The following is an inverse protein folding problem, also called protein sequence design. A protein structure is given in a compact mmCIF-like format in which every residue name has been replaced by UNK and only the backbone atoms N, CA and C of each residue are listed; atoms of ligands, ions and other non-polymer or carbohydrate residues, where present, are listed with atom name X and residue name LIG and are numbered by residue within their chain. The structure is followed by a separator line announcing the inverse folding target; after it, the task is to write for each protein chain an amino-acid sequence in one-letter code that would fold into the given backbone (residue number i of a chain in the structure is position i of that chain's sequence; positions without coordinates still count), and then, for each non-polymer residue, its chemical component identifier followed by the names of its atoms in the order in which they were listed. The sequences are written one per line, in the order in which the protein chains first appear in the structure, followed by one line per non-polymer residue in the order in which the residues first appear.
data_IF_828442457944
#
_entry.id   IF_828442457944
#
_cell.length_a   1.000
_cell.length_b   1.000
_cell.length_c   1.000
_cell.angle_alpha   90.00
_cell.angle_beta   90.00
_cell.angle_gamma   90.00
#
_symmetry.space_group_name_H-M   'P 1'
#
loop_
_entity.id
_entity.type
_entity.pdbx_description
1 polymer ?
#
# COMPACT_ATOMS: atom_id res chain seq x y z
N UNK A 1 -0.30 15.45 -16.48
CA UNK A 1 -1.83 14.52 -17.24
C UNK A 1 -3.36 15.33 -17.41
N UNK A 2 -3.23 15.65 -15.74
CA UNK A 2 -4.91 16.58 -15.20
C UNK A 2 -4.82 17.30 -16.07
N UNK A 3 -4.20 18.37 -15.55
CA UNK A 3 -3.55 19.69 -16.70
C UNK A 3 -3.62 19.65 -18.22
N UNK A 4 -2.62 18.96 -18.40
CA UNK A 4 -2.96 18.94 -20.12
C UNK A 4 -4.33 18.00 -20.58
N UNK A 5 -4.90 17.26 -20.18
CA UNK A 5 -6.58 17.06 -20.41
C UNK A 5 -7.62 17.52 -19.70
N UNK A 6 -7.17 19.29 -19.36
CA UNK A 6 -8.07 20.31 -18.72
C UNK A 6 -9.20 20.21 -19.73
N UNK A 7 -9.43 20.55 -20.58
CA UNK A 7 -10.13 21.01 -21.63
C UNK A 7 -10.68 20.14 -22.63
N UNK A 8 -10.06 18.60 -22.53
CA UNK A 8 -10.49 17.79 -23.28
C UNK A 8 -12.10 16.78 -22.69
N UNK A 9 -13.39 17.41 -23.17
CA UNK A 9 -14.06 16.58 -22.76
C UNK A 9 -14.40 15.04 -23.08
N UNK A 10 -15.75 14.52 -22.06
CA UNK A 10 -15.63 13.49 -22.38
C UNK A 10 -17.03 12.88 -21.74
N UNK A 11 -17.80 12.09 -21.55
CA UNK A 11 -18.79 11.48 -21.36
C UNK A 11 -18.44 10.54 -19.86
N UNK A 12 -19.18 11.37 -18.86
CA UNK A 12 -19.27 10.53 -17.51
C UNK A 12 -19.81 9.27 -17.64
N UNK A 13 -19.64 8.53 -16.72
CA UNK A 13 -20.67 7.22 -16.60
C UNK A 13 -20.57 6.71 -15.38
N UNK A 14 -21.63 6.59 -14.62
CA UNK A 14 -22.27 5.86 -13.78
C UNK A 14 -22.97 4.55 -13.75
N UNK A 15 -22.22 3.61 -12.89
CA UNK A 15 -22.61 2.25 -13.26
C UNK A 15 -22.84 1.60 -14.87
N UNK A 16 -21.60 2.04 -15.25
CA UNK A 16 -21.64 1.85 -16.54
C UNK A 16 -22.51 2.63 -18.28
N UNK A 17 -23.27 3.39 -17.54
CA UNK A 17 -24.27 3.91 -18.70
C UNK A 17 -23.89 5.07 -18.18
N UNK A 18 -24.34 6.09 -19.45
CA UNK A 18 -24.02 7.17 -20.13
C UNK A 18 -24.61 8.52 -18.76
N UNK A 19 -23.71 9.45 -18.54
CA UNK A 19 -23.99 10.38 -16.98
C UNK A 19 -24.60 11.25 -17.79
N UNK A 20 -23.31 12.26 -16.91
CA UNK A 20 -23.43 13.92 -17.80
C UNK A 20 -21.93 14.25 -17.54
N UNK A 21 -21.62 15.11 -18.45
CA UNK A 21 -20.20 15.76 -19.42
C UNK A 21 -19.14 15.57 -18.06
N UNK A 22 -18.16 15.71 -18.42
CA UNK A 22 -16.98 16.40 -17.82
C UNK A 22 -15.41 16.04 -18.60
N UNK A 23 -14.89 16.88 -17.87
CA UNK A 23 -13.27 16.90 -18.47
C UNK A 23 -12.56 15.82 -18.13
N UNK A 24 -11.57 15.02 -18.98
CA UNK A 24 -10.89 14.00 -18.98
C UNK A 24 -9.67 14.35 -17.90
N UNK A 25 -9.20 16.02 -17.67
CA UNK A 25 -8.38 16.12 -16.90
C UNK A 25 -9.10 16.39 -15.36
N UNK A 26 -10.36 16.48 -15.06
CA UNK A 26 -11.08 16.20 -13.90
C UNK A 26 -10.86 14.88 -13.46
N UNK A 27 -11.22 13.98 -14.00
CA UNK A 27 -11.02 12.63 -13.80
C UNK A 27 -9.64 11.97 -13.51
N UNK A 28 -8.55 12.68 -14.19
CA UNK A 28 -7.40 12.02 -14.02
C UNK A 28 -6.76 13.44 -12.64
N UNK A 29 -7.26 14.44 -12.73
CA UNK A 29 -7.32 15.13 -11.19
C UNK A 29 -7.98 13.86 -9.78
N UNK A 30 -8.85 13.48 -10.03
CA UNK A 30 -9.43 12.37 -9.36
C UNK A 30 -8.61 11.89 -8.70
N UNK A 31 -7.90 11.16 -9.56
CA UNK A 31 -6.80 9.66 -9.44
C UNK A 31 -5.22 10.63 -8.60
N UNK A 32 -5.00 11.65 -8.57
CA UNK A 32 -4.10 12.41 -8.16
C UNK A 32 -4.72 12.63 -6.41
N UNK A 33 -5.68 13.05 -6.53
CA UNK A 33 -6.13 13.50 -5.26
C UNK A 33 -6.72 11.50 -4.30
N UNK A 34 -6.81 11.17 -4.72
CA UNK A 34 -6.63 9.62 -4.20
C UNK A 34 -5.70 9.17 -4.11
N UNK A 35 -4.52 9.59 -4.72
CA UNK A 35 -3.17 8.88 -4.08
C UNK A 35 -2.55 9.70 -3.08
N UNK A 36 -3.06 10.97 -2.93
CA UNK A 36 -2.66 12.17 -2.44
C UNK A 36 -3.08 11.75 -0.76
N UNK A 37 -4.57 11.57 -0.64
CA UNK A 37 -5.00 10.79 0.71
C UNK A 37 -4.02 9.97 0.98
N UNK A 38 -3.69 8.95 0.21
CA UNK A 38 -3.22 7.55 0.93
C UNK A 38 -1.55 7.76 1.27
N UNK A 39 -1.09 8.62 0.59
CA UNK A 39 0.24 8.99 1.12
C UNK A 39 0.03 9.74 2.37
N UNK A 40 -0.87 10.30 2.78
CA UNK A 40 -0.89 10.64 4.15
C UNK A 40 -1.16 9.65 5.17
N UNK A 41 -1.94 8.93 4.57
CA UNK A 41 -2.46 7.73 5.46
C UNK A 41 -1.43 6.82 5.74
N UNK A 42 -0.50 6.30 4.81
CA UNK A 42 0.87 5.84 4.75
C UNK A 42 1.75 6.19 5.83
N UNK A 43 1.82 8.00 5.36
CA UNK A 43 2.72 8.29 6.62
C UNK A 43 2.25 8.85 8.29
N UNK A 44 1.24 8.69 8.27
CA UNK A 44 0.40 8.62 9.57
C UNK A 44 0.71 6.95 10.42
N UNK A 45 0.54 6.10 9.15
CA UNK A 45 0.66 4.25 10.25
C UNK A 45 2.23 4.23 10.48
N UNK A 46 3.19 5.06 9.78
CA UNK A 46 4.31 4.99 9.78
C UNK A 46 4.95 5.19 10.79
N UNK A 47 4.19 6.06 11.40
CA UNK A 47 4.96 6.62 12.95
C UNK A 47 4.55 5.20 14.05
N UNK A 48 3.59 4.11 13.63
CA UNK A 48 3.56 3.23 14.63
C UNK A 48 4.84 2.47 14.92
N UNK A 49 5.54 2.31 14.15
CA UNK A 49 6.50 1.92 14.19
C UNK A 49 7.76 2.05 14.74
N UNK A 50 7.51 3.38 14.97
CA UNK A 50 8.84 4.23 15.40
C UNK A 50 8.66 4.01 17.02
N UNK A 51 7.68 3.06 17.75
CA UNK A 51 7.67 2.84 18.81
C UNK A 51 8.73 0.87 19.07
N UNK A 52 9.48 0.94 20.15
CA UNK A 52 10.47 -0.37 20.44
C UNK A 52 10.44 -0.87 21.61
N UNK A 53 10.54 -1.71 21.47
CA UNK A 53 10.62 -2.72 23.05
C UNK A 53 11.86 -3.36 23.47
N UNK A 54 12.85 -2.32 22.77
CA UNK A 54 14.09 -2.97 23.19
C UNK A 54 14.34 -2.53 24.90
N UNK A 55 14.82 -3.42 24.89
CA UNK A 55 15.00 -3.43 27.08
C UNK A 55 14.75 -4.33 27.66
N UNK A 56 12.69 -4.86 26.81
CA UNK A 56 12.10 -5.55 27.55
C UNK A 56 12.74 -7.20 27.68
N UNK A 57 13.66 -7.61 26.93
CA UNK A 57 14.09 -8.90 27.39
C UNK A 57 13.12 -9.79 26.93
N UNK A 58 12.86 -11.30 27.92
CA UNK A 58 12.36 -12.15 27.00
C UNK A 58 10.74 -12.06 26.81
N UNK A 59 10.13 -11.00 28.17
CA UNK A 59 8.69 -11.05 27.92
C UNK A 59 7.92 -9.71 28.72
N UNK A 60 9.14 -8.68 28.03
CA UNK A 60 9.02 -7.53 29.04
C UNK A 60 9.20 -6.90 30.13
N UNK A 61 9.59 -7.71 30.89
CA UNK A 61 9.75 -7.71 32.41
C UNK A 61 11.69 -6.71 32.44
N UNK A 62 12.13 -6.44 31.49
CA UNK A 62 13.88 -6.36 31.70
C UNK A 62 15.21 -6.96 32.34
N UNK A 63 14.20 -8.37 32.21
CA UNK A 63 15.15 -9.54 33.47
C UNK A 63 16.62 -9.75 32.66
N UNK A 64 17.66 -9.29 33.39
CA UNK A 64 18.83 -9.43 32.87
C UNK A 64 19.27 -8.06 32.08
N UNK A 65 18.38 -7.28 31.75
CA UNK A 65 18.77 -5.75 31.30
C UNK A 65 19.28 -4.68 31.86
N UNK A 66 20.35 -4.01 31.50
CA UNK A 66 20.91 -3.03 32.62
C UNK A 66 19.66 -1.60 32.63
N UNK A 67 18.90 -0.76 33.73
CA UNK A 67 17.82 -0.22 34.35
C UNK A 67 18.58 1.07 33.38
N UNK A 68 19.74 1.08 32.60
CA UNK A 68 19.45 2.49 31.50
C UNK A 68 19.51 1.86 29.92
N UNK A 69 19.18 1.19 29.89
CA UNK A 69 19.59 0.23 28.83
C UNK A 69 18.37 0.79 27.84
N UNK A 70 17.29 0.61 27.96
CA UNK A 70 16.46 1.53 27.18
C UNK A 70 16.51 2.72 26.66
N UNK A 71 16.86 3.71 27.73
CA UNK A 71 17.36 5.38 27.16
C UNK A 71 18.66 5.08 26.84
N UNK A 72 19.65 4.25 26.92
CA UNK A 72 20.72 4.44 25.89
C UNK A 72 20.42 3.98 24.83
N UNK A 73 19.44 2.92 24.31
CA UNK A 73 19.39 1.96 22.90
C UNK A 73 18.52 2.78 22.34
N UNK A 74 17.74 3.95 22.86
CA UNK A 74 16.44 4.96 22.47
C UNK A 74 17.36 6.37 21.60
N UNK A 75 18.45 6.61 22.78
CA UNK A 75 18.92 7.54 21.86
C UNK A 75 20.03 7.55 20.94
N UNK A 76 20.51 6.17 20.98
CA UNK A 76 21.44 5.56 19.88
C UNK A 76 20.96 5.19 18.66
N UNK A 77 19.63 4.53 18.53
CA UNK A 77 18.73 4.26 17.35
C UNK A 77 18.30 5.70 16.69
N UNK A 78 18.08 6.52 17.35
CA UNK A 78 17.89 8.11 16.57
C UNK A 78 19.03 8.37 16.33
N UNK A 79 20.35 8.35 16.72
CA UNK A 79 21.68 8.94 16.18
C UNK A 79 21.74 8.17 15.20
N UNK A 80 21.96 6.91 14.76
CA UNK A 80 21.93 6.10 13.42
C UNK A 80 21.24 6.76 12.84
N UNK A 81 20.08 6.03 12.81
CA UNK A 81 18.73 6.57 11.52
C UNK A 81 17.80 7.23 11.37
N UNK A 82 18.71 8.56 12.44
CA UNK A 82 17.54 9.92 12.15
C UNK A 82 16.14 9.71 12.14
N UNK A 83 15.59 8.52 12.74
CA UNK A 83 14.00 9.01 12.96
C UNK A 83 14.02 9.13 14.51
N UNK A 84 13.02 9.51 15.03
CA UNK A 84 11.87 9.92 16.06
C UNK A 84 11.95 8.49 16.89
N UNK A 85 12.65 7.51 17.09
CA UNK A 85 12.14 5.99 17.76
C UNK A 85 11.63 6.64 19.56
N UNK A 86 11.01 5.37 20.14
CA UNK A 86 10.86 6.05 21.42
C UNK A 86 10.42 4.05 21.90
N UNK A 87 11.11 4.38 23.31
CA UNK A 87 10.88 3.08 24.13
C UNK A 87 9.44 3.09 24.37
N UNK A 88 8.52 1.89 23.87
CA UNK A 88 7.19 2.04 24.66
C UNK A 88 6.84 1.77 26.11
N UNK A 89 6.23 2.35 26.00
CA UNK A 89 5.26 2.98 27.69
C UNK A 89 5.59 1.79 28.97
N UNK A 90 4.67 0.73 28.37
CA UNK A 90 4.38 -0.64 28.77
C UNK A 90 5.14 -2.19 28.05
N UNK A 91 6.83 -2.13 28.11
CA UNK A 91 7.52 -3.34 27.55
C UNK A 91 6.83 -4.68 27.86
N UNK A 92 5.74 -4.93 28.76
CA UNK A 92 5.10 -6.21 29.13
C UNK A 92 4.46 -6.39 27.92
N UNK A 93 3.60 -4.86 27.77
CA UNK A 93 2.71 -5.14 26.43
C UNK A 93 3.40 -4.97 24.75
N UNK A 94 4.42 -4.47 24.68
CA UNK A 94 5.08 -4.18 23.55
C UNK A 94 5.32 -5.56 22.98
N UNK A 95 6.09 -6.42 23.88
CA UNK A 95 6.73 -7.65 23.29
C UNK A 95 5.67 -8.88 22.99
N UNK A 96 4.00 -9.03 22.80
CA UNK A 96 3.80 -9.45 22.45
C UNK A 96 2.76 -8.44 21.05
N UNK A 97 2.65 -7.16 21.32
CA UNK A 97 2.16 -6.55 20.33
C UNK A 97 2.44 -6.83 18.99
N UNK A 98 1.10 -6.71 17.84
CA UNK A 98 1.34 -6.74 16.72
C UNK A 98 0.52 -5.61 15.71
N UNK A 99 -0.22 -5.08 16.56
CA UNK A 99 -0.94 -3.97 16.13
C UNK A 99 -0.61 -2.90 15.12
N UNK A 100 0.23 -2.47 14.82
CA UNK A 100 1.17 -1.73 14.13
C UNK A 100 1.11 -2.45 13.26
N UNK A 101 1.33 -3.79 12.59
CA UNK A 101 1.75 -4.29 11.60
C UNK A 101 0.29 -5.05 10.66
N UNK A 102 -0.94 -4.83 11.67
CA UNK A 102 -2.38 -5.12 11.46
C UNK A 102 -2.60 -3.58 10.26
N UNK A 103 -1.92 -2.72 11.24
CA UNK A 103 -2.57 -1.42 10.87
C UNK A 103 -2.27 -1.02 9.54
N UNK A 104 -0.80 -1.09 9.57
CA UNK A 104 0.12 -0.86 7.72
C UNK A 104 -0.26 -1.66 7.30
N UNK A 105 -0.29 -3.18 7.34
CA UNK A 105 -1.01 -3.84 6.21
C UNK A 105 -2.23 -3.28 5.90
N UNK A 106 -3.20 -2.76 6.30
CA UNK A 106 -4.47 -2.14 6.06
C UNK A 106 -4.31 -1.29 5.53
N UNK A 107 -3.98 -0.17 5.44
CA UNK A 107 -3.09 0.99 4.59
C UNK A 107 -2.58 0.86 3.30
N UNK A 108 -1.77 -0.42 3.41
CA UNK A 108 -1.25 -0.55 2.16
C UNK A 108 -2.43 -1.87 1.18
N UNK A 109 -3.30 -2.15 1.97
CA UNK A 109 -4.50 -2.62 0.79
C UNK A 109 -5.09 -1.42 0.90
N UNK A 110 -5.51 -0.57 1.55
CA UNK A 110 -6.31 0.42 0.90
C UNK A 110 -5.89 1.23 0.18
N UNK A 111 -4.44 1.57 -0.21
CA UNK A 111 -3.65 1.64 -1.14
C UNK A 111 -3.64 0.83 -2.77
N UNK A 112 -3.81 -0.22 -2.53
CA UNK A 112 -3.56 -1.28 -3.63
C UNK A 112 -4.92 -1.46 -3.94
N UNK A 113 -5.93 -1.23 -3.45
CA UNK A 113 -7.36 -1.17 -3.59
C UNK A 113 -7.62 0.46 -4.44
N UNK A 114 -7.30 1.43 -4.37
CA UNK A 114 -7.64 2.49 -5.05
C UNK A 114 -6.22 2.62 -6.35
N UNK A 115 -5.58 2.01 -6.05
CA UNK A 115 -5.13 1.92 -7.29
C UNK A 115 -4.62 0.67 -8.39
N UNK A 116 -5.44 -0.27 -8.42
CA UNK A 116 -5.83 -1.25 -8.76
C UNK A 116 -7.57 -0.98 -9.34
N UNK A 117 -8.42 0.37 -8.69
CA UNK A 117 -9.10 0.85 -9.57
C UNK A 117 -8.90 2.25 -10.70
N UNK A 118 -7.87 2.92 -10.39
CA UNK A 118 -7.41 3.54 -11.67
C UNK A 118 -6.44 2.48 -12.85
N UNK A 119 -6.25 1.70 -12.40
CA UNK A 119 -5.61 0.42 -13.38
C UNK A 119 -6.50 0.36 -14.07
N UNK A 120 -7.92 0.00 -13.62
CA UNK A 120 -9.17 -0.67 -14.14
C UNK A 120 -10.01 0.27 -14.70
N UNK A 121 -10.16 1.57 -14.59
CA UNK A 121 -10.10 2.70 -15.18
C UNK A 121 -9.22 2.95 -16.57
N UNK A 122 -8.15 3.21 -16.32
CA UNK A 122 -7.15 3.08 -17.46
C UNK A 122 -7.38 2.17 -18.56
N UNK A 123 -7.69 1.11 -18.33
CA UNK A 123 -7.73 -0.71 -19.17
C UNK A 123 -9.37 0.01 -19.96
N UNK A 124 -10.54 0.32 -18.79
CA UNK A 124 -11.33 0.47 -19.92
C UNK A 124 -11.66 1.30 -20.89
N UNK A 125 -11.16 2.63 -20.33
CA UNK A 125 -10.79 3.87 -21.73
C UNK A 125 -9.86 3.71 -22.49
N UNK A 126 -9.11 2.62 -22.72
CA UNK A 126 -8.25 2.49 -23.65
C UNK A 126 -8.39 1.28 -24.30
N UNK A 127 -9.89 0.76 -24.23
CA UNK A 127 -10.30 -0.92 -24.82
C UNK A 127 -10.69 -0.37 -26.34
N UNK A 128 -10.59 -0.83 -27.23
CA UNK A 128 -10.28 -0.51 -28.92
C UNK A 128 -9.86 -1.66 -29.51
N UNK A 129 -9.25 -1.09 -30.45
CA UNK A 129 -9.43 0.52 -31.00
C UNK A 129 -10.94 0.80 -31.38
N UNK A 130 -11.54 0.02 -32.38
CA UNK A 130 -13.28 0.32 -33.00
C UNK A 130 -14.01 -0.46 -32.18
N UNK A 131 -13.88 -1.16 -31.54
CA UNK A 131 -14.97 -1.72 -30.40
C UNK A 131 -15.24 -1.77 -29.26
N UNK A 132 -14.25 -0.59 -28.89
CA UNK A 132 -14.45 -0.08 -27.15
C UNK A 132 -14.35 1.35 -27.11
N UNK A 133 -14.11 1.81 -25.93
CA UNK A 133 -14.01 3.62 -25.63
C UNK A 133 -13.53 3.76 -26.44
N UNK A 134 -12.01 3.73 -26.57
CA UNK A 134 -10.84 4.24 -27.38
C UNK A 134 -11.17 5.57 -26.84
N UNK A 135 -11.15 6.16 -25.42
CA UNK A 135 -10.81 7.71 -24.89
C UNK A 135 -9.33 8.30 -24.79
N UNK A 136 -8.61 6.87 -24.24
CA UNK A 136 -7.55 7.43 -24.33
C UNK A 136 -6.56 6.35 -24.84
N UNK A 137 -4.94 6.28 -25.17
CA UNK A 137 -4.12 5.87 -25.79
C UNK A 137 -3.06 5.97 -24.55
N UNK A 138 -3.01 4.70 -24.51
CA UNK A 138 -2.04 4.10 -23.67
C UNK A 138 -0.31 3.81 -24.29
N UNK A 139 0.66 3.98 -23.72
CA UNK A 139 2.15 4.21 -25.05
C UNK A 139 2.46 2.62 -25.14
N UNK A 140 2.31 2.06 -26.33
CA UNK A 140 2.53 0.68 -26.62
C UNK A 140 3.80 0.22 -25.56
N UNK A 141 3.66 -0.64 -25.06
CA UNK A 141 4.74 -0.97 -24.72
C UNK A 141 5.12 -2.70 -25.07
N UNK A 142 4.51 -3.50 -25.57
CA UNK A 142 4.94 -4.38 -26.47
C UNK A 142 3.88 -5.00 -27.63
N UNK A 143 4.34 -5.82 -28.22
CA UNK A 143 3.80 -6.03 -29.13
C UNK A 143 2.62 -7.53 -27.99
N UNK A 144 1.28 -7.06 -28.90
CA UNK A 144 0.24 -7.57 -27.83
C UNK A 144 -0.64 -9.21 -27.90
N UNK A 145 -0.23 -9.57 -29.54
CA UNK A 145 -0.42 -10.88 -29.80
C UNK A 145 0.28 -11.48 -30.83
N UNK A 146 1.12 -12.66 -31.43
CA UNK A 146 1.63 -13.56 -32.15
C UNK A 146 1.13 -13.41 -33.03
N UNK A 147 -0.54 -13.28 -33.20
CA UNK A 147 -1.40 -13.98 -34.47
C UNK A 147 -1.79 -12.66 -35.29
N UNK A 148 -2.22 -11.36 -34.24
CA UNK A 148 -2.59 -10.34 -34.38
C UNK A 148 -1.54 -9.20 -34.80
N UNK A 149 -0.97 -8.52 -36.29
CA UNK A 149 -0.51 -7.57 -36.44
C UNK A 149 -0.99 -6.74 -35.41
N UNK A 150 0.15 -5.65 -34.59
CA UNK A 150 -0.33 -4.43 -34.37
C UNK A 150 -1.23 -4.45 -33.41
N UNK A 151 -1.52 -5.25 -32.81
CA UNK A 151 -2.52 -5.12 -31.66
C UNK A 151 -1.19 -4.86 -30.49
N UNK A 152 -2.46 -4.50 -29.05
CA UNK A 152 -1.46 -4.03 -28.08
C UNK A 152 -2.58 -3.64 -27.16
N UNK A 153 -1.72 -4.64 -25.86
CA UNK A 153 -2.98 -4.66 -24.52
C UNK A 153 -2.28 -3.58 -23.46
N UNK A 154 -2.79 -3.37 -22.75
CA UNK A 154 -2.83 -2.53 -21.69
C UNK A 154 -1.85 -3.20 -20.17
N UNK A 155 -0.61 -3.45 -20.82
CA UNK A 155 0.04 -4.80 -19.57
C UNK A 155 0.81 -4.03 -18.89
N UNK A 156 1.03 -2.63 -18.62
CA UNK A 156 1.32 -1.89 -17.39
C UNK A 156 -0.27 -1.78 -16.28
N UNK A 157 -0.99 -1.16 -16.75
CA UNK A 157 -2.03 -1.84 -16.17
C UNK A 157 -2.51 -2.67 -15.46
N UNK A 158 -2.24 -3.99 -16.10
CA UNK A 158 -2.60 -5.28 -15.95
C UNK A 158 -1.18 -6.23 -14.74
N UNK A 159 -0.24 -5.58 -14.86
CA UNK A 159 1.00 -5.71 -14.33
C UNK A 159 0.52 -5.30 -12.84
N UNK A 160 0.07 -3.82 -12.65
CA UNK A 160 -0.05 -2.97 -11.91
C UNK A 160 -1.38 -3.92 -11.17
N UNK A 161 -2.06 -4.08 -11.13
CA UNK A 161 -3.56 -4.87 -10.89
C UNK A 161 -3.11 -6.26 -10.21
N UNK A 162 -2.18 -6.97 -10.52
CA UNK A 162 -1.41 -8.09 -10.49
C UNK A 162 -1.18 -7.95 -8.71
N UNK A 163 0.05 -7.05 -9.23
CA UNK A 163 0.43 -6.65 -7.55
C UNK A 163 -0.55 -6.12 -6.41
N UNK A 164 -1.89 -5.23 -7.05
CA UNK A 164 -3.09 -4.98 -5.66
C UNK A 164 -3.19 -6.37 -5.05
N UNK A 165 -3.20 -7.24 -6.43
CA UNK A 165 -4.17 -8.60 -5.92
C UNK A 165 -3.78 -9.42 -5.04
N UNK A 166 -2.18 -9.20 -5.07
CA UNK A 166 -1.38 -9.77 -4.02
C UNK A 166 -1.37 -9.14 -2.74
N UNK A 167 -0.98 -7.70 -2.25
CA UNK A 167 -1.34 -7.18 -1.21
C UNK A 167 -2.71 -7.54 -0.77
N UNK A 168 -3.73 -7.61 -1.21
CA UNK A 168 -4.63 -7.60 -0.59
C UNK A 168 -4.59 -8.75 -0.20
N UNK A 169 -4.14 -10.06 -0.81
CA UNK A 169 -4.38 -11.44 -0.23
C UNK A 169 -3.24 -11.12 0.76
N UNK A 170 -2.12 -10.60 1.13
CA UNK A 170 -0.89 -10.46 2.08
C UNK A 170 -1.94 -9.93 3.23
N UNK A 171 -2.35 -9.07 3.05
CA UNK A 171 -3.30 -8.39 4.42
C UNK A 171 -4.22 -9.05 5.11
N UNK A 172 -4.33 -10.25 4.23
CA UNK A 172 -5.54 -11.50 5.28
C UNK A 172 -4.42 -12.30 5.60
N UNK A 173 -3.28 -12.67 5.15
CA UNK A 173 -2.13 -13.68 5.73
C UNK A 173 -1.35 -12.56 7.12
N UNK A 174 -1.37 -11.31 6.86
CA UNK A 174 -1.00 -10.45 7.72
C UNK A 174 -2.03 -10.45 9.23
N UNK A 175 -3.02 -10.09 9.06
CA UNK A 175 -3.95 -9.92 9.85
C UNK A 175 -4.23 -11.64 10.61
N UNK A 176 -4.05 -12.97 10.01
CA UNK A 176 -4.78 -14.12 11.09
C UNK A 176 -2.83 -14.42 11.03
N UNK A 177 -2.13 -13.96 10.96
CA UNK A 177 -0.29 -14.26 11.55
C UNK A 177 -0.61 -13.06 13.38
N UNK A 178 -0.82 -11.94 13.32
CA UNK A 178 -1.06 -11.20 14.27
C UNK A 178 -2.28 -11.67 15.03
N UNK A 179 -3.01 -11.92 14.81
CA UNK A 179 -4.40 -12.46 15.53
C UNK A 179 -4.04 -13.97 16.29
N UNK A 180 -2.77 -14.35 15.69
CA UNK A 180 -2.57 -15.99 16.53
C UNK A 180 -1.55 -15.93 17.64
N UNK A 181 -1.49 -14.63 18.27
CA UNK A 181 -0.49 -14.47 19.41
C UNK A 181 -0.55 -15.30 20.46
N UNK A 182 -0.15 -15.17 21.54
CA UNK A 182 0.06 -16.13 22.56
C UNK A 182 0.54 -16.05 23.63
N UNK A 183 -0.10 -15.37 24.36
CA UNK A 183 0.33 -15.14 25.90
C UNK A 183 1.60 -13.40 25.78
N UNK A 184 2.55 -14.04 26.11
CA UNK A 184 3.44 -12.99 26.07
C UNK A 184 4.46 -13.24 24.81
N UNK A 185 3.79 -13.56 23.72
CA UNK A 185 4.53 -13.46 22.61
C UNK A 185 3.76 -13.57 21.15
N UNK A 186 4.20 -12.87 19.99
CA UNK A 186 3.23 -13.72 19.08
C UNK A 186 4.17 -14.46 17.95
N UNK A 187 4.94 -15.57 17.94
CA UNK A 187 5.44 -16.49 17.10
C UNK A 187 5.41 -16.39 15.19
N UNK A 188 4.35 -15.83 15.45
CA UNK A 188 4.03 -15.71 13.44
C UNK A 188 4.88 -14.51 12.64
N UNK A 189 5.26 -13.36 13.45
CA UNK A 189 6.35 -12.28 13.41
C UNK A 189 6.50 -12.35 11.84
N UNK A 190 7.62 -14.06 11.60
CA UNK A 190 8.21 -13.75 10.85
C UNK A 190 7.36 -14.04 9.09
N UNK A 191 6.28 -14.40 9.33
CA UNK A 191 5.29 -14.71 8.15
C UNK A 191 4.70 -13.08 7.98
N UNK A 192 4.26 -12.49 8.87
CA UNK A 192 3.67 -11.01 8.96
C UNK A 192 4.33 -10.16 8.09
N UNK A 193 5.86 -9.90 8.83
CA UNK A 193 7.59 -9.44 8.19
C UNK A 193 7.50 -9.52 7.13
N UNK A 194 7.33 -10.71 6.18
CA UNK A 194 7.72 -11.46 5.09
C UNK A 194 6.47 -10.58 4.18
N UNK A 195 5.10 -10.50 4.11
CA UNK A 195 3.72 -9.93 4.29
C UNK A 195 4.08 -9.06 3.47
N UNK A 196 4.34 -8.08 4.68
CA UNK A 196 4.43 -6.83 4.87
C UNK A 196 5.59 -6.30 3.47
N UNK A 197 6.73 -6.79 3.91
CA UNK A 197 8.03 -6.66 3.13
C UNK A 197 8.37 -6.53 1.48
N UNK A 198 7.22 -7.73 1.25
CA UNK A 198 7.08 -8.34 -0.03
C UNK A 198 5.54 -7.24 -0.50
N UNK A 199 5.27 -6.96 0.15
CA UNK A 199 3.92 -5.93 -0.69
C UNK A 199 4.70 -4.42 -0.64
N UNK A 200 5.48 -4.41 0.35
CA UNK A 200 6.00 -2.26 0.31
C UNK A 200 6.86 -2.46 -0.67
N UNK A 201 7.90 -3.70 -1.08
CA UNK A 201 8.72 -3.92 -2.46
C UNK A 201 7.70 -3.49 -3.50
N UNK A 202 6.67 -4.44 -3.78
CA UNK A 202 5.93 -4.40 -5.26
C UNK A 202 4.87 -3.38 -5.34
N UNK A 203 4.95 -2.73 -4.31
CA UNK A 203 4.08 -1.40 -4.29
C UNK A 203 5.33 0.25 -5.04
#
# INVERSE_FOLDING_TARGET
KAEEFKDVLKMGRTQLQDAVPMTLGREFKTFAVMIGEDIQRVLEARKLILEINLGGTAIGTGINSHPDYPKVVERKIREVTGFEYTVAEDLIEATQDTGAYVQISGVLKRVATKLSKVCNDLRLLSSGPKCGLNEINLPKMQPGSSIMPGKVNPVIPEVVNQVCYFVIGADVTVTFACEGGQLQLNVFEPVAAYSLFNSIVML
#
